data_IF_686161473668
#
_entry.id   IF_686161473668
#
_cell.length_a   1.000
_cell.length_b   1.000
_cell.length_c   1.000
_cell.angle_alpha   90.00
_cell.angle_beta   90.00
_cell.angle_gamma   90.00
#
_symmetry.space_group_name_H-M   'P 1'
#
loop_
_entity.id
_entity.type
_entity.pdbx_description
1 polymer ?
#
# COMPACT_ATOMS: atom_id res chain seq x y z
N UNK A 1 -1.23 8.29 -0.60
CA UNK A 1 0.29 8.55 -0.14
C UNK A 1 1.44 8.47 -1.18
N UNK A 2 2.61 8.83 -1.53
CA UNK A 2 3.24 8.80 -2.91
C UNK A 2 5.11 8.44 -2.41
N UNK A 3 5.86 7.68 -3.33
CA UNK A 3 7.04 7.73 -2.87
C UNK A 3 7.94 9.14 -2.31
N UNK A 4 7.12 10.51 -3.17
CA UNK A 4 8.06 11.50 -2.69
C UNK A 4 6.94 12.11 -0.88
N UNK A 5 5.89 11.89 -0.89
CA UNK A 5 5.37 12.37 0.30
C UNK A 5 4.09 11.79 0.54
N UNK A 6 3.91 12.13 2.57
CA UNK A 6 2.21 11.39 2.85
C UNK A 6 1.74 13.29 2.60
N UNK A 7 0.08 13.12 1.96
CA UNK A 7 -0.78 13.96 2.22
C UNK A 7 -1.45 13.38 2.98
N UNK A 8 -2.78 14.76 3.22
CA UNK A 8 -3.68 14.34 4.04
C UNK A 8 -4.62 15.31 3.05
N UNK A 9 -5.77 14.75 2.61
CA UNK A 9 -6.65 15.32 1.81
C UNK A 9 -7.62 15.99 2.49
N UNK A 10 -8.23 16.68 2.23
CA UNK A 10 -9.74 17.25 2.69
C UNK A 10 -10.55 16.78 1.58
N UNK A 11 -11.69 16.39 1.96
CA UNK A 11 -12.70 15.96 1.05
C UNK A 11 -14.27 16.74 1.28
N UNK A 12 -14.23 18.00 0.80
CA UNK A 12 -15.69 18.39 0.85
C UNK A 12 -16.68 17.89 0.00
N UNK A 13 -17.14 17.05 0.16
CA UNK A 13 -18.57 16.24 0.09
C UNK A 13 -19.42 17.06 -0.24
N UNK A 14 -20.29 17.55 -0.95
CA UNK A 14 -21.68 18.35 -1.20
C UNK A 14 -22.79 17.26 -1.50
N UNK A 15 -23.79 16.57 -1.18
CA UNK A 15 -25.05 16.13 -1.24
C UNK A 15 -25.75 16.18 -2.31
N UNK A 16 -25.42 17.68 -2.62
CA UNK A 16 -26.42 18.85 -3.56
C UNK A 16 -25.51 18.46 -5.34
N UNK A 17 -24.11 18.42 -5.08
CA UNK A 17 -23.23 18.66 -5.94
C UNK A 17 -21.98 17.46 -5.87
N UNK A 18 -22.23 16.21 -6.23
CA UNK A 18 -21.62 15.10 -6.28
C UNK A 18 -20.48 15.27 -7.20
N UNK A 19 -20.85 16.15 -8.36
CA UNK A 19 -19.82 16.31 -9.35
C UNK A 19 -18.39 17.33 -9.36
N UNK A 20 -18.72 18.07 -7.61
CA UNK A 20 -17.81 18.93 -7.58
C UNK A 20 -16.55 18.00 -6.29
N UNK A 21 -15.99 17.20 -6.81
CA UNK A 21 -15.00 16.84 -5.95
C UNK A 21 -13.29 17.33 -6.29
N UNK A 22 -13.34 18.35 -5.32
CA UNK A 22 -12.16 19.16 -5.81
C UNK A 22 -11.31 18.82 -4.30
N UNK A 23 -10.16 18.15 -3.95
CA UNK A 23 -9.75 17.56 -3.18
C UNK A 23 -8.88 18.98 -2.62
N UNK A 24 -8.46 19.20 -1.45
CA UNK A 24 -8.01 19.84 -0.86
C UNK A 24 -6.52 19.72 0.27
N UNK A 25 -5.46 19.69 -0.14
CA UNK A 25 -4.63 19.79 0.67
C UNK A 25 -4.42 20.35 1.92
N UNK A 26 -4.69 19.34 3.26
CA UNK A 26 -4.89 20.00 3.97
C UNK A 26 -3.87 20.09 5.21
N UNK A 27 -3.11 19.00 4.88
CA UNK A 27 -1.56 18.83 5.57
C UNK A 27 -0.44 18.16 4.87
N UNK A 28 0.63 18.13 4.16
CA UNK A 28 1.37 17.21 3.86
C UNK A 28 3.08 17.55 4.53
N UNK A 29 3.89 16.35 4.08
CA UNK A 29 5.00 16.15 4.35
C UNK A 29 5.97 15.12 3.70
N UNK A 30 6.93 15.37 3.18
CA UNK A 30 8.14 14.78 2.26
C UNK A 30 8.17 13.50 2.97
N UNK A 31 8.49 12.64 2.24
CA UNK A 31 8.38 10.88 2.98
C UNK A 31 9.75 10.89 3.48
N UNK A 32 10.97 11.73 3.11
CA UNK A 32 12.47 11.88 4.09
C UNK A 32 12.55 12.21 5.28
N UNK A 33 10.82 12.81 5.75
CA UNK A 33 10.82 13.77 6.89
C UNK A 33 10.28 12.66 7.82
N UNK A 34 9.77 11.38 7.60
CA UNK A 34 9.40 10.50 8.29
C UNK A 34 10.52 9.47 9.08
N UNK A 35 10.28 9.26 9.70
CA UNK A 35 11.17 8.23 10.77
C UNK A 35 11.05 7.19 10.65
N UNK A 36 10.18 7.06 11.45
CA UNK A 36 8.67 5.69 11.25
C UNK A 36 7.46 5.69 11.63
N UNK A 37 6.81 5.25 11.19
CA UNK A 37 5.57 4.72 11.22
C UNK A 37 5.00 3.22 12.18
N UNK A 38 4.13 3.50 13.56
CA UNK A 38 3.78 2.56 14.61
C UNK A 38 2.39 2.17 14.29
N UNK A 39 1.76 1.11 13.85
CA UNK A 39 0.47 0.57 14.38
C UNK A 39 0.24 0.45 15.95
N UNK A 40 -0.04 1.50 16.63
CA UNK A 40 -0.41 1.50 18.06
C UNK A 40 -2.03 1.92 18.36
N UNK A 41 -2.52 0.65 18.94
CA UNK A 41 -4.13 1.39 18.95
C UNK A 41 -3.96 2.58 20.65
N UNK A 42 -4.35 3.20 20.45
CA UNK A 42 -5.03 4.35 21.69
C UNK A 42 -6.05 3.88 22.38
N UNK A 43 -7.03 3.99 21.51
CA UNK A 43 -8.68 3.52 22.05
C UNK A 43 -9.23 2.53 21.34
N UNK A 44 -9.52 2.62 20.27
CA UNK A 44 -10.10 2.14 19.46
C UNK A 44 -10.21 0.85 18.44
N UNK A 45 -8.94 0.57 18.21
CA UNK A 45 -8.38 0.27 17.02
C UNK A 45 -7.87 0.58 15.62
N UNK A 46 -7.43 0.85 14.88
CA UNK A 46 -6.81 1.19 14.05
C UNK A 46 -6.49 2.58 14.07
N UNK A 47 -5.66 2.89 14.88
CA UNK A 47 -4.71 4.38 15.04
C UNK A 47 -3.15 3.85 14.67
N UNK A 48 -2.31 4.84 14.21
CA UNK A 48 -1.09 4.73 14.27
C UNK A 48 -0.68 5.71 14.63
N UNK A 49 1.09 5.77 14.71
CA UNK A 49 1.73 6.88 15.08
C UNK A 49 2.65 7.26 14.22
N UNK A 50 2.98 8.21 13.95
CA UNK A 50 3.57 8.76 12.40
C UNK A 50 4.95 9.48 13.78
N UNK A 51 6.28 9.19 13.57
CA UNK A 51 7.46 9.67 14.12
C UNK A 51 8.22 10.08 13.27
N UNK A 52 8.39 11.66 13.06
CA UNK A 52 9.38 12.31 12.48
C UNK A 52 10.51 12.61 12.61
N UNK A 53 11.37 12.93 11.69
CA UNK A 53 12.78 12.82 11.61
C UNK A 53 13.28 14.16 12.78
N UNK A 54 12.32 15.08 13.31
CA UNK A 54 12.60 16.08 14.55
C UNK A 54 12.74 15.80 15.56
N UNK A 55 11.63 14.42 16.26
CA UNK A 55 11.32 13.78 17.17
C UNK A 55 10.00 14.38 17.29
N UNK A 56 8.90 14.98 16.66
CA UNK A 56 7.59 15.48 17.12
C UNK A 56 7.31 13.86 16.19
N UNK A 57 5.81 13.66 16.85
CA UNK A 57 4.81 12.81 16.22
C UNK A 57 3.36 13.06 16.48
N UNK A 58 2.44 12.56 15.32
CA UNK A 58 1.24 12.71 15.03
C UNK A 58 0.63 11.55 15.32
N UNK A 59 -0.55 11.41 15.94
CA UNK A 59 -1.69 10.33 15.79
C UNK A 59 -2.41 10.34 14.89
N UNK A 60 -2.57 9.28 13.48
CA UNK A 60 -3.43 9.11 12.82
C UNK A 60 -4.71 8.02 13.10
N UNK A 61 -5.93 7.82 12.92
CA UNK A 61 -6.71 7.03 12.63
C UNK A 61 -7.38 6.73 11.41
N UNK A 62 -7.27 5.53 10.69
CA UNK A 62 -7.43 5.32 9.37
C UNK A 62 -8.37 3.94 9.37
N UNK A 63 -9.62 3.61 8.75
CA UNK A 63 -10.28 2.36 8.81
C UNK A 63 -9.37 1.16 7.93
N UNK A 64 -8.60 1.58 7.01
CA UNK A 64 -7.15 1.62 6.05
C UNK A 64 -6.22 0.72 7.06
N UNK A 65 -5.93 1.52 8.07
CA UNK A 65 -4.51 0.97 8.63
C UNK A 65 -3.92 0.13 8.26
N UNK A 66 -4.18 -1.23 7.87
CA UNK A 66 -3.18 -1.60 7.24
C UNK A 66 -2.50 -1.51 5.69
N UNK A 67 -3.25 -0.99 4.94
CA UNK A 67 -2.89 -0.34 3.62
C UNK A 67 -2.37 0.49 3.73
N UNK A 68 -2.97 1.74 4.93
CA UNK A 68 -2.04 2.99 4.62
C UNK A 68 -0.52 2.89 5.43
N UNK A 69 -0.75 2.26 6.39
CA UNK A 69 0.58 1.87 7.09
C UNK A 69 1.82 0.67 6.19
N UNK A 70 1.27 -0.09 5.86
CA UNK A 70 2.12 -1.40 4.65
C UNK A 70 3.43 -0.38 3.87
N UNK A 71 3.54 0.32 3.26
CA UNK A 71 4.29 1.30 2.57
C UNK A 71 5.28 1.92 3.61
N UNK A 72 5.08 2.63 4.83
CA UNK A 72 5.53 3.36 6.33
C UNK A 72 6.34 2.31 6.77
N UNK A 73 5.89 1.40 7.25
CA UNK A 73 6.22 0.72 8.70
C UNK A 73 7.89 0.48 8.49
N UNK A 74 8.05 0.05 7.25
CA UNK A 74 9.52 -0.84 7.04
C UNK A 74 10.07 -0.77 5.49
N UNK A 75 11.43 -0.54 5.56
CA UNK A 75 12.12 -0.39 4.19
C UNK A 75 11.48 -1.83 3.65
N UNK A 76 11.18 -1.76 2.40
CA UNK A 76 10.34 -3.13 1.75
C UNK A 76 11.28 -2.95 0.68
N UNK A 77 12.16 -4.49 0.48
CA UNK A 77 13.18 -4.77 -0.54
C UNK A 77 12.33 -4.86 -1.37
N UNK A 78 12.32 -4.10 -2.60
CA UNK A 78 11.18 -4.37 -3.61
C UNK A 78 12.39 -4.96 -4.81
N UNK A 79 11.70 -6.29 -5.16
CA UNK A 79 12.53 -7.15 -5.64
C UNK A 79 12.22 -6.94 -7.65
N UNK A 80 13.77 -6.28 -8.22
CA UNK A 80 13.61 -6.19 -9.49
C UNK A 80 12.59 -7.42 -10.34
N UNK A 81 12.06 -7.43 -11.32
CA UNK A 81 11.10 -8.24 -12.07
C UNK A 81 12.42 -9.33 -13.06
N UNK A 82 13.19 -8.87 -13.02
CA UNK A 82 14.16 -9.54 -14.14
C UNK A 82 14.97 -10.35 -13.26
N UNK A 83 15.29 -10.55 -11.64
CA UNK A 83 15.75 -11.00 -10.88
C UNK A 83 14.37 -12.11 -10.30
N UNK A 84 13.84 -12.50 -10.91
CA UNK A 84 12.86 -13.07 -10.13
C UNK A 84 12.94 -14.65 -11.26
N UNK A 85 12.67 -15.87 -10.41
CA UNK A 85 12.38 -16.94 -11.38
C UNK A 85 12.13 -17.14 -12.06
N UNK A 86 12.32 -17.95 -13.24
CA UNK A 86 10.94 -18.00 -14.41
C UNK A 86 9.92 -18.55 -13.50
N UNK A 87 9.63 -19.08 -12.72
CA UNK A 87 8.42 -19.57 -12.50
C UNK A 87 7.79 -18.40 -11.41
N UNK A 88 8.36 -17.84 -10.88
CA UNK A 88 8.16 -16.40 -10.45
C UNK A 88 7.55 -15.83 -11.10
N UNK A 89 8.41 -15.23 -12.23
CA UNK A 89 8.09 -14.40 -13.04
C UNK A 89 6.35 -14.63 -14.03
N UNK A 90 6.17 -16.36 -14.28
CA UNK A 90 5.44 -16.99 -15.07
C UNK A 90 4.17 -16.49 -14.26
N UNK A 91 3.80 -16.60 -12.67
CA UNK A 91 2.81 -16.34 -12.21
C UNK A 91 2.75 -14.72 -11.28
N UNK A 92 3.82 -13.91 -11.46
CA UNK A 92 3.11 -12.21 -11.64
C UNK A 92 2.84 -11.95 -13.03
N UNK A 93 3.06 -12.62 -14.16
CA UNK A 93 2.40 -12.00 -15.07
C UNK A 93 0.95 -12.82 -15.34
N UNK A 94 0.45 -13.89 -15.20
CA UNK A 94 -0.27 -14.29 -15.17
C UNK A 94 -1.26 -13.23 -14.24
N UNK A 95 -1.32 -13.45 -13.61
CA UNK A 95 -1.98 -12.26 -12.10
C UNK A 95 -2.03 -10.98 -12.83
N UNK A 96 -1.45 -10.29 -13.24
CA UNK A 96 -1.24 -9.14 -14.08
C UNK A 96 -1.84 -9.10 -15.25
N UNK A 97 -1.80 -10.34 -16.28
CA UNK A 97 -2.93 -10.12 -16.97
C UNK A 97 -4.14 -10.59 -17.03
N UNK A 98 -4.56 -10.82 -15.76
CA UNK A 98 -6.21 -10.70 -15.04
C UNK A 98 -6.58 -9.32 -15.00
N UNK A 99 -5.76 -8.48 -14.72
CA UNK A 99 -6.29 -7.46 -14.46
C UNK A 99 -6.15 -6.40 -15.70
N UNK A 100 -6.95 -5.34 -16.02
CA UNK A 100 -6.87 -3.99 -16.78
C UNK A 100 -5.38 -4.05 -17.53
N UNK A 101 -5.29 -4.13 -19.31
CA UNK A 101 -4.65 -4.18 -19.65
C UNK A 101 -3.21 -2.91 -19.24
N UNK A 102 -4.16 -1.96 -19.06
CA UNK A 102 -3.06 -0.57 -18.93
C UNK A 102 -2.68 -0.41 -17.31
N UNK A 103 -2.33 -1.59 -16.27
CA UNK A 103 -1.90 -1.06 -15.35
C UNK A 103 -0.48 -0.99 -15.42
N UNK A 104 0.17 -0.19 -14.45
CA UNK A 104 1.83 -0.31 -14.35
C UNK A 104 2.38 -1.52 -14.27
N UNK A 105 3.35 -1.82 -14.49
CA UNK A 105 4.04 -3.06 -14.09
C UNK A 105 4.21 -3.29 -12.64
N UNK A 106 4.25 -4.51 -12.33
CA UNK A 106 3.66 -5.13 -11.53
C UNK A 106 5.09 -4.83 -10.23
N UNK A 107 4.89 -4.43 -8.77
CA UNK A 107 5.53 -4.07 -7.75
C UNK A 107 5.93 -5.72 -6.77
N UNK A 108 7.34 -6.75 -6.99
CA UNK A 108 7.04 -7.25 -5.99
C UNK A 108 8.44 -7.31 -5.03
N UNK A 109 7.52 -7.25 -3.83
CA UNK A 109 8.39 -7.51 -2.32
C UNK A 109 8.08 -9.02 -1.83
N UNK A 110 9.61 -8.79 -0.85
CA UNK A 110 9.57 -9.95 -0.12
C UNK A 110 9.17 -9.55 1.17
N UNK A 111 7.99 -10.40 1.81
CA UNK A 111 7.41 -10.70 3.20
C UNK A 111 8.40 -11.59 4.60
N UNK A 112 8.81 -11.33 5.33
CA UNK A 112 9.45 -11.88 6.43
C UNK A 112 9.51 -13.16 6.32
N UNK A 113 8.35 -13.59 6.68
CA UNK A 113 8.53 -14.86 6.27
C UNK A 113 8.92 -15.93 5.02
N UNK A 114 9.67 -14.99 3.98
CA UNK A 114 10.17 -15.04 2.82
C UNK A 114 9.17 -15.43 1.51
N UNK A 115 7.84 -15.61 1.91
CA UNK A 115 6.51 -15.05 1.14
C UNK A 115 6.89 -13.85 0.07
N UNK A 116 6.77 -13.62 -0.92
CA UNK A 116 6.55 -12.67 -2.03
C UNK A 116 5.42 -11.78 -2.04
N UNK A 117 4.86 -10.72 -2.06
CA UNK A 117 3.60 -10.34 -2.22
C UNK A 117 3.89 -9.52 -3.65
N UNK A 118 2.71 -9.30 -4.39
CA UNK A 118 2.71 -8.87 -5.92
C UNK A 118 1.69 -7.99 -6.23
N UNK A 119 1.96 -6.54 -6.11
CA UNK A 119 0.82 -5.72 -6.31
C UNK A 119 1.00 -5.11 -7.31
N UNK A 120 -0.64 -5.07 -7.92
CA UNK A 120 -1.03 -4.37 -9.40
C UNK A 120 -1.47 -3.38 -9.14
N UNK A 121 -1.06 -1.93 -9.82
CA UNK A 121 -1.81 -0.78 -9.57
C UNK A 121 -2.58 -0.42 -10.92
N UNK A 122 -3.72 0.41 -10.62
CA UNK A 122 -4.49 0.94 -11.89
C UNK A 122 -4.78 2.77 -11.78
N UNK A 123 -3.17 3.11 -12.29
CA UNK A 123 -2.99 4.74 -12.56
C UNK A 123 -4.05 5.35 -13.50
N UNK A 124 -4.60 4.93 -14.25
CA UNK A 124 -5.54 5.55 -15.17
C UNK A 124 -6.65 5.58 -14.38
N UNK A 125 -7.43 5.36 -13.38
CA UNK A 125 -8.47 5.35 -13.09
C UNK A 125 -8.25 5.64 -11.71
N UNK A 126 -7.99 7.07 -11.07
CA UNK A 126 -8.28 7.44 -10.03
C UNK A 126 -9.71 8.05 -9.38
N UNK A 127 -10.57 6.95 -9.06
CA UNK A 127 -11.41 7.19 -7.77
C UNK A 127 -11.52 8.10 -6.82
N UNK A 128 -12.24 9.59 -6.84
CA UNK A 128 -12.21 10.13 -5.84
C UNK A 128 -12.16 10.22 -4.48
N UNK A 129 -13.40 9.21 -4.84
CA UNK A 129 -13.99 8.61 -3.28
C UNK A 129 -12.97 7.58 -2.26
N UNK A 130 -12.28 6.46 -3.55
CA UNK A 130 -11.53 5.34 -3.10
C UNK A 130 -9.76 5.22 -3.08
N UNK A 131 -9.89 6.66 -4.49
CA UNK A 131 -8.20 6.89 -4.91
C UNK A 131 -8.00 5.45 -6.01
N UNK A 132 -6.68 5.66 -6.20
CA UNK A 132 -6.16 4.17 -7.13
C UNK A 132 -6.87 3.04 -6.73
N UNK A 133 -6.96 2.05 -7.67
CA UNK A 133 -7.53 0.70 -7.51
C UNK A 133 -6.14 0.06 -6.85
N UNK A 134 -6.13 -0.90 -6.46
CA UNK A 134 -4.91 -1.83 -6.12
C UNK A 134 -5.05 -3.57 -5.63
N UNK A 135 -4.87 -4.10 -6.80
CA UNK A 135 -4.63 -5.62 -6.11
C UNK A 135 -3.45 -6.39 -5.84
N UNK A 136 -3.45 -7.09 -5.13
CA UNK A 136 -2.16 -7.44 -4.42
C UNK A 136 -2.83 -9.19 -4.74
N UNK A 137 -1.79 -10.02 -4.53
CA UNK A 137 -1.27 -11.12 -4.34
C UNK A 137 -0.45 -11.93 -3.12
N UNK A 138 -0.27 -13.25 -2.82
CA UNK A 138 1.22 -13.63 -2.16
C UNK A 138 1.04 -14.47 -2.96
N UNK A 139 2.63 -15.16 -2.93
CA UNK A 139 3.52 -16.14 -3.53
C UNK A 139 4.34 -16.69 -2.80
N UNK A 140 4.92 -18.31 -3.03
CA UNK A 140 5.53 -18.50 -1.60
C UNK A 140 7.03 -18.45 -3.05
N UNK A 141 8.27 -19.18 -2.66
CA UNK A 141 9.35 -18.78 -3.13
C UNK A 141 9.42 -20.02 -4.23
N UNK A 142 8.65 -20.43 -4.91
CA UNK A 142 8.81 -21.45 -5.46
C UNK A 142 7.71 -20.86 -6.76
N UNK A 143 7.53 -19.28 -6.03
CA UNK A 143 6.00 -19.40 -7.68
C UNK A 143 5.17 -19.30 -7.41
N UNK A 144 4.51 -20.16 -6.53
CA UNK A 144 2.92 -20.65 -6.61
C UNK A 144 2.29 -19.73 -5.60
N UNK A 145 1.10 -19.41 -5.59
CA UNK A 145 -0.12 -18.56 -5.47
C UNK A 145 -0.52 -19.17 -3.76
N UNK A 146 -0.13 -18.26 -2.63
CA UNK A 146 -0.53 -18.65 -1.69
C UNK A 146 -1.95 -18.37 -1.79
N UNK A 147 -2.93 -19.08 -1.00
CA UNK A 147 -4.02 -19.18 -0.58
C UNK A 147 -4.48 -18.94 0.57
N UNK A 148 -5.64 -17.90 0.67
CA UNK A 148 -5.59 -16.79 1.65
C UNK A 148 -5.85 -17.64 2.94
N UNK A 149 -6.15 -19.06 3.24
CA UNK A 149 -5.71 -20.01 4.14
C UNK A 149 -4.63 -20.15 4.82
N UNK A 150 -3.44 -20.44 3.97
CA UNK A 150 -2.14 -20.69 3.91
C UNK A 150 -1.33 -19.26 4.14
N UNK A 151 -2.11 -18.05 4.28
CA UNK A 151 -1.45 -16.85 5.05
C UNK A 151 -0.74 -16.83 6.15
N UNK A 152 0.24 -16.48 5.86
CA UNK A 152 1.33 -16.48 7.39
C UNK A 152 0.83 -15.04 7.64
N UNK A 153 1.04 -14.87 9.43
CA UNK A 153 1.30 -13.50 9.43
C UNK A 153 1.70 -12.30 9.76
N UNK A 154 2.94 -12.80 9.08
CA UNK A 154 3.94 -11.79 8.61
C UNK A 154 3.91 -11.15 7.27
N UNK A 155 2.66 -12.16 6.30
CA UNK A 155 2.58 -11.87 5.06
C UNK A 155 1.66 -10.43 4.59
N UNK A 156 0.75 -9.99 6.35
CA UNK A 156 -0.04 -8.77 6.41
C UNK A 156 0.40 -8.03 7.30
N UNK A 157 2.23 -8.00 7.94
CA UNK A 157 2.78 -7.44 8.92
C UNK A 157 1.83 -7.42 10.59
N UNK A 158 2.38 -7.42 11.57
CA UNK A 158 1.25 -6.92 12.88
C UNK A 158 2.04 -5.60 12.86
#
# INVERSE_FOLDING_TARGET
MTDRRLVIVGFPFSKKDESRIEDEVLWQVPRSAIDRVERRDFKSGNDMRIVFTDGSWCRLRSLSRRSLTWPLIAPRDYIPLDSLTSAQWATVEAFAATQHPDVEPPLVMRNACGCYRVLVMDQLTVDADFGTTEWDMTMDANGVEVEPVAFHPEDFAD
#
